data_IF_159362678496
#
_entry.id   IF_159362678496
#
_cell.length_a   1.000
_cell.length_b   1.000
_cell.length_c   1.000
_cell.angle_alpha   90.00
_cell.angle_beta   90.00
_cell.angle_gamma   90.00
#
_symmetry.space_group_name_H-M   'P 1'
#
loop_
_entity.id
_entity.type
_entity.pdbx_description
1 polymer ?
#
# COMPACT_ATOMS: atom_id res chain seq x y z
N UNK A 1 19.73 -1.59 5.69
CA UNK A 1 20.03 -2.01 4.29
C UNK A 1 19.78 -0.83 3.96
N UNK A 2 20.94 -0.13 2.79
CA UNK A 2 20.74 1.29 2.19
C UNK A 2 19.42 1.36 0.93
N UNK A 3 18.68 2.27 0.91
CA UNK A 3 17.79 2.57 -0.28
C UNK A 3 18.23 2.12 -1.45
N UNK A 4 19.70 2.99 -1.81
CA UNK A 4 20.70 2.70 -2.90
C UNK A 4 20.69 0.99 -3.71
N UNK A 5 21.09 0.41 -2.75
CA UNK A 5 21.31 -1.20 -2.27
C UNK A 5 19.85 -1.74 -3.12
N UNK A 6 19.03 -1.60 -2.09
CA UNK A 6 17.48 -2.01 -2.97
C UNK A 6 17.35 -1.62 -4.83
N UNK A 7 17.54 -0.34 -4.48
CA UNK A 7 17.25 0.41 -6.48
C UNK A 7 18.22 -0.34 -6.99
N UNK A 8 19.42 -0.84 -6.68
CA UNK A 8 20.52 -1.27 -7.95
C UNK A 8 20.09 -3.02 -7.87
N UNK A 9 19.27 -3.43 -7.32
CA UNK A 9 19.09 -4.86 -6.97
C UNK A 9 17.99 -4.79 -7.91
N UNK A 10 16.94 -3.90 -7.70
CA UNK A 10 15.61 -4.27 -8.38
C UNK A 10 15.56 -3.34 -10.08
N UNK A 11 16.50 -2.86 -10.19
CA UNK A 11 17.21 -2.67 -11.72
C UNK A 11 18.11 -4.23 -11.91
N UNK A 12 18.38 -5.06 -11.56
CA UNK A 12 19.12 -6.11 -11.97
C UNK A 12 18.08 -7.32 -12.01
N UNK A 13 16.65 -7.09 -11.53
CA UNK A 13 15.96 -8.14 -11.16
C UNK A 13 15.03 -7.99 -12.60
N UNK A 14 14.61 -6.61 -12.87
CA UNK A 14 14.04 -6.08 -13.74
C UNK A 14 14.51 -6.22 -15.22
N UNK A 15 15.85 -6.06 -15.27
CA UNK A 15 16.84 -6.40 -16.84
C UNK A 15 16.19 -8.06 -17.70
N UNK A 16 15.26 -7.53 -18.52
CA UNK A 16 15.14 -8.50 -19.70
C UNK A 16 13.97 -8.90 -19.46
N UNK A 17 13.09 -8.21 -18.29
CA UNK A 17 11.49 -8.50 -18.15
C UNK A 17 10.54 -7.39 -18.26
N UNK A 18 11.46 -6.24 -18.40
CA UNK A 18 10.93 -5.11 -17.72
C UNK A 18 9.49 -4.32 -18.27
N UNK A 19 9.13 -4.85 -19.88
CA UNK A 19 7.81 -4.71 -20.22
C UNK A 19 6.82 -5.66 -20.44
N UNK A 20 7.05 -7.16 -19.76
CA UNK A 20 6.03 -7.78 -19.02
C UNK A 20 5.61 -7.66 -17.52
N UNK A 21 6.41 -7.00 -16.79
CA UNK A 21 6.03 -6.70 -15.58
C UNK A 21 5.51 -5.65 -15.43
N UNK A 22 5.93 -4.42 -16.36
CA UNK A 22 5.46 -3.21 -16.65
C UNK A 22 3.49 -3.11 -16.58
N UNK A 23 3.21 -4.13 -17.77
CA UNK A 23 1.56 -4.42 -17.98
C UNK A 23 0.88 -5.06 -16.54
N UNK A 24 1.79 -6.08 -16.07
CA UNK A 24 1.54 -6.24 -14.78
C UNK A 24 0.99 -5.97 -13.87
N UNK A 25 2.24 -4.37 -13.34
CA UNK A 25 1.86 -3.46 -12.45
C UNK A 25 1.39 -2.49 -12.59
N UNK A 26 1.21 -2.07 -13.96
CA UNK A 26 -0.33 -1.17 -14.53
C UNK A 26 -1.13 -1.39 -14.09
N UNK A 27 -1.98 -2.78 -14.50
CA UNK A 27 -3.00 -2.96 -14.43
C UNK A 27 -4.24 -2.89 -13.38
N UNK A 28 -3.58 -3.08 -11.55
CA UNK A 28 -4.66 -2.45 -10.69
C UNK A 28 -4.40 -1.27 -11.17
N UNK A 29 -3.50 0.12 -11.38
CA UNK A 29 -3.90 1.69 -11.00
C UNK A 29 -4.99 1.50 -12.91
N UNK A 30 -4.40 1.41 -13.82
CA UNK A 30 -5.65 1.55 -14.66
C UNK A 30 -6.76 1.11 -14.37
N UNK A 31 -6.95 0.10 -13.77
CA UNK A 31 -8.53 -0.22 -13.34
C UNK A 31 -8.76 0.75 -11.92
N UNK A 32 -8.16 1.11 -11.13
CA UNK A 32 -8.11 2.26 -10.39
C UNK A 32 -9.08 3.43 -11.05
N UNK A 33 -8.25 3.89 -12.01
CA UNK A 33 -8.59 5.04 -12.89
C UNK A 33 -9.36 5.13 -13.80
N UNK A 34 -9.89 3.78 -14.34
CA UNK A 34 -11.20 3.68 -14.90
C UNK A 34 -12.57 3.76 -14.02
N UNK A 35 -12.49 3.15 -12.97
CA UNK A 35 -13.71 3.02 -12.06
C UNK A 35 -13.52 4.53 -11.41
N UNK A 36 -12.51 5.21 -11.21
CA UNK A 36 -12.54 7.08 -10.84
C UNK A 36 -13.20 7.82 -12.47
N UNK A 37 -13.05 7.45 -13.21
CA UNK A 37 -13.14 8.06 -14.77
C UNK A 37 -14.88 7.88 -14.58
N UNK A 38 -15.18 6.41 -14.82
CA UNK A 38 -16.85 5.92 -14.91
C UNK A 38 -17.40 6.64 -13.55
N UNK A 39 -16.98 6.69 -12.05
CA UNK A 39 -18.01 7.55 -11.28
C UNK A 39 -17.62 8.88 -11.20
N UNK A 40 -17.15 9.71 -12.32
CA UNK A 40 -17.15 11.21 -12.23
C UNK A 40 -17.79 11.08 -13.50
N UNK A 41 -17.87 10.24 -14.57
CA UNK A 41 -18.68 10.51 -15.92
C UNK A 41 -19.91 10.21 -15.26
N UNK A 42 -20.51 8.85 -14.44
CA UNK A 42 -21.81 8.94 -14.10
C UNK A 42 -22.64 9.94 -12.78
N UNK A 43 -21.62 11.11 -12.53
CA UNK A 43 -21.97 12.11 -11.39
C UNK A 43 -22.34 13.33 -12.23
N UNK A 44 -21.61 13.13 -13.51
CA UNK A 44 -21.57 14.49 -14.38
C UNK A 44 -22.83 13.98 -15.32
N UNK A 45 -23.21 13.06 -15.68
CA UNK A 45 -24.12 12.88 -16.15
C UNK A 45 -26.03 13.02 -15.26
N UNK A 46 -25.16 12.80 -13.86
CA UNK A 46 -26.63 12.95 -12.94
C UNK A 46 -26.88 14.63 -12.40
N UNK A 47 -25.92 14.90 -12.61
CA UNK A 47 -25.67 16.27 -12.88
C UNK A 47 -26.65 17.31 -14.18
N UNK A 48 -26.07 16.51 -15.31
CA UNK A 48 -26.58 17.63 -16.66
C UNK A 48 -28.73 16.93 -16.75
N UNK A 49 -28.80 15.73 -16.37
CA UNK A 49 -30.40 15.14 -16.53
C UNK A 49 -30.94 15.34 -15.26
N UNK A 50 -30.36 15.64 -13.98
CA UNK A 50 -31.40 15.88 -12.90
C UNK A 50 -31.72 17.57 -12.57
N UNK A 51 -31.24 18.60 -13.54
CA UNK A 51 -31.35 20.02 -13.14
C UNK A 51 -31.70 20.25 -11.89
N UNK A 52 -30.32 19.89 -10.93
CA UNK A 52 -30.21 20.18 -9.80
C UNK A 52 -29.47 20.86 -9.73
N UNK A 53 -29.50 22.11 -8.79
CA UNK A 53 -28.69 23.45 -9.02
C UNK A 53 -26.95 22.94 -8.89
N UNK A 54 -26.34 23.84 -8.54
CA UNK A 54 -24.83 23.90 -8.51
C UNK A 54 -24.86 23.38 -7.51
N UNK A 55 -24.15 22.29 -6.81
CA UNK A 55 -23.86 22.21 -5.06
C UNK A 55 -23.13 22.90 -4.45
N UNK A 56 -23.30 23.11 -3.49
CA UNK A 56 -22.21 23.63 -2.13
C UNK A 56 -22.07 21.97 -1.69
N UNK A 57 -20.20 21.90 -1.53
CA UNK A 57 -19.42 21.01 -1.83
C UNK A 57 -20.18 20.64 0.21
N UNK A 58 -20.98 20.72 0.74
CA UNK A 58 -21.52 20.20 1.92
C UNK A 58 -22.82 20.21 1.91
N UNK A 59 -23.48 20.85 1.00
CA UNK A 59 -24.91 20.80 0.98
C UNK A 59 -26.13 19.62 0.53
N UNK A 60 -25.86 19.62 -0.29
CA UNK A 60 -26.81 18.67 -0.77
C UNK A 60 -26.67 16.78 -1.15
N UNK A 61 -27.11 16.01 -0.08
CA UNK A 61 -26.80 14.86 0.16
C UNK A 61 -28.16 14.38 -1.17
N UNK A 62 -27.57 14.56 -2.09
CA UNK A 62 -28.25 13.44 -3.83
C UNK A 62 -28.32 12.03 -3.01
N UNK A 63 -29.62 11.53 -2.16
CA UNK A 63 -29.27 10.18 -2.32
C UNK A 63 -28.88 8.93 -3.60
N UNK A 64 -29.03 9.84 -4.74
CA UNK A 64 -28.85 9.06 -6.05
C UNK A 64 -27.31 8.82 -6.12
N UNK A 65 -26.61 9.93 -5.71
CA UNK A 65 -25.16 10.25 -6.21
C UNK A 65 -24.49 9.41 -4.85
N UNK A 66 -24.88 9.39 -3.80
CA UNK A 66 -24.30 8.66 -2.65
C UNK A 66 -24.43 7.19 -3.07
N UNK A 67 -25.63 6.93 -3.91
CA UNK A 67 -25.75 5.27 -4.31
C UNK A 67 -24.67 5.40 -5.60
N UNK A 68 -24.21 5.90 -6.20
CA UNK A 68 -23.30 5.82 -7.23
C UNK A 68 -22.38 5.80 -6.99
N UNK A 69 -21.62 6.60 -5.68
CA UNK A 69 -20.35 6.72 -4.78
C UNK A 69 -20.14 5.05 -4.32
N UNK A 70 -21.29 4.55 -3.41
CA UNK A 70 -21.10 3.75 -3.10
C UNK A 70 -20.89 2.37 -3.87
N UNK A 71 -21.69 2.10 -4.74
CA UNK A 71 -21.72 1.10 -5.82
C UNK A 71 -20.44 1.04 -6.77
N UNK A 72 -19.78 2.38 -7.37
CA UNK A 72 -18.20 2.50 -7.68
C UNK A 72 -17.33 1.85 -6.56
N UNK A 73 -17.73 2.39 -5.10
CA UNK A 73 -16.70 1.78 -4.23
C UNK A 73 -16.53 0.47 -4.09
N UNK A 74 -17.84 -0.17 -3.95
CA UNK A 74 -17.55 -1.59 -3.76
C UNK A 74 -17.12 -2.29 -5.19
N UNK A 75 -17.37 -2.23 -6.18
CA UNK A 75 -16.89 -2.60 -7.41
C UNK A 75 -15.30 -2.26 -7.51
N UNK A 76 -14.84 -1.29 -7.22
CA UNK A 76 -13.19 -0.69 -7.11
C UNK A 76 -12.86 -1.40 -6.29
N UNK A 77 -12.96 -1.94 -5.65
CA UNK A 77 -12.61 -2.47 -3.94
C UNK A 77 -12.53 -4.44 -4.29
N UNK A 78 -13.47 -4.75 -4.76
CA UNK A 78 -13.94 -6.07 -5.65
C UNK A 78 -12.80 -6.10 -6.66
N UNK A 79 -12.43 -5.34 -7.61
CA UNK A 79 -11.85 -5.76 -8.75
C UNK A 79 -10.08 -5.73 -8.29
N UNK A 80 -9.88 -3.97 -7.52
CA UNK A 80 -8.54 -3.64 -7.30
C UNK A 80 -7.85 -4.66 -6.30
N UNK A 81 -8.96 -5.18 -5.30
CA UNK A 81 -7.73 -6.28 -4.40
C UNK A 81 -7.30 -7.55 -4.86
N UNK A 82 -8.30 -7.84 -6.01
CA UNK A 82 -7.72 -8.93 -6.45
C UNK A 82 -6.66 -8.86 -7.41
N UNK A 83 -6.94 -8.09 -8.24
CA UNK A 83 -5.81 -7.40 -9.07
C UNK A 83 -4.31 -7.76 -8.35
N UNK A 84 -4.01 -6.49 -7.37
CA UNK A 84 -3.27 -6.36 -6.17
C UNK A 84 -2.25 -7.11 -5.91
N UNK A 85 -3.49 -8.32 -5.39
CA UNK A 85 -2.52 -9.45 -4.87
C UNK A 85 -2.30 -10.43 -6.10
N UNK A 86 -2.88 -10.65 -7.19
CA UNK A 86 -1.98 -11.50 -8.06
C UNK A 86 -1.17 -10.48 -8.64
N UNK A 87 -0.41 -9.69 -8.94
CA UNK A 87 0.63 -8.45 -9.57
C UNK A 87 1.89 -9.27 -7.98
N UNK A 88 1.48 -9.32 -6.66
CA UNK A 88 2.27 -9.41 -5.82
C UNK A 88 2.52 -10.63 -5.65
N UNK A 89 2.06 -11.61 -6.19
CA UNK A 89 2.04 -12.83 -6.41
C UNK A 89 3.08 -13.10 -7.66
N UNK A 90 2.93 -12.11 -8.36
CA UNK A 90 3.77 -12.30 -9.97
C UNK A 90 5.34 -11.93 -9.73
N UNK A 91 5.21 -10.97 -8.44
CA UNK A 91 6.42 -10.18 -7.79
C UNK A 91 7.29 -11.14 -7.49
N UNK A 92 6.71 -11.65 -6.64
CA UNK A 92 6.82 -12.83 -5.48
C UNK A 92 7.47 -13.87 -6.10
N UNK A 93 6.77 -14.62 -7.37
CA UNK A 93 7.17 -15.41 -8.04
C UNK A 93 8.39 -15.29 -8.88
N UNK A 94 8.90 -13.98 -9.35
CA UNK A 94 10.39 -13.41 -10.30
C UNK A 94 11.24 -14.09 -9.11
N UNK A 95 10.82 -13.47 -8.01
CA UNK A 95 12.24 -13.70 -6.71
C UNK A 95 12.37 -14.94 -6.03
N UNK A 96 11.30 -15.70 -6.54
CA UNK A 96 11.46 -17.22 -6.25
C UNK A 96 11.67 -18.03 -7.26
N UNK A 97 11.19 -18.04 -8.87
CA UNK A 97 11.82 -18.65 -10.21
C UNK A 97 13.18 -18.77 -10.41
N UNK A 98 14.14 -17.91 -9.21
CA UNK A 98 15.52 -18.00 -9.03
C UNK A 98 15.64 -19.44 -8.56
N UNK A 99 15.02 -19.75 -7.20
CA UNK A 99 14.55 -21.07 -7.05
C UNK A 99 14.23 -22.37 -7.41
N UNK A 100 14.28 -22.38 -8.88
CA UNK A 100 13.40 -23.24 -9.63
C UNK A 100 12.24 -23.89 -9.67
N UNK A 101 10.96 -22.46 -8.86
CA UNK A 101 9.96 -23.02 -8.95
C UNK A 101 9.37 -22.28 -10.19
N UNK A 102 8.21 -23.01 -10.65
CA UNK A 102 7.72 -22.65 -11.78
C UNK A 102 6.22 -21.70 -11.60
N UNK A 103 6.45 -20.84 -12.02
CA UNK A 103 5.04 -19.73 -11.54
C UNK A 103 4.01 -19.61 -12.41
N UNK A 104 2.85 -20.14 -11.38
CA UNK A 104 1.90 -20.52 -11.85
C UNK A 104 1.17 -19.71 -13.05
N UNK A 105 0.21 -19.83 -14.01
CA UNK A 105 -0.23 -18.61 -14.87
C UNK A 105 -1.22 -17.44 -14.27
N UNK A 106 -1.10 -16.39 -14.91
CA UNK A 106 -2.00 -15.19 -13.76
C UNK A 106 -3.77 -15.39 -14.27
N UNK A 107 -4.29 -16.02 -14.87
CA UNK A 107 -6.00 -16.62 -14.82
C UNK A 107 -5.98 -17.44 -14.05
N UNK A 108 -5.14 -18.95 -13.66
CA UNK A 108 -5.34 -19.63 -12.98
C UNK A 108 -5.17 -19.37 -11.08
N UNK A 109 -4.58 -18.02 -11.03
CA UNK A 109 -4.62 -17.54 -9.95
C UNK A 109 -5.36 -16.65 -9.05
N UNK A 110 -5.81 -15.75 -10.46
CA UNK A 110 -7.36 -14.95 -9.97
C UNK A 110 -8.50 -15.91 -9.89
N UNK A 111 -8.86 -16.94 -10.17
CA UNK A 111 -9.66 -17.34 -10.58
C UNK A 111 -10.16 -18.31 -9.58
N UNK A 112 -8.99 -18.81 -8.52
CA UNK A 112 -8.93 -19.73 -7.68
C UNK A 112 -9.44 -18.87 -6.48
N UNK A 113 -11.03 -19.22 -6.00
CA UNK A 113 -12.00 -19.15 -5.36
C UNK A 113 -11.00 -18.86 -3.80
N UNK A 114 -10.50 -19.49 -3.64
CA UNK A 114 -9.60 -19.22 -2.37
C UNK A 114 -8.65 -17.91 -2.22
N UNK A 115 -7.93 -17.74 -3.07
CA UNK A 115 -7.28 -16.42 -3.41
C UNK A 115 -8.19 -15.12 -3.25
N UNK A 116 -9.33 -14.91 -4.25
CA UNK A 116 -10.21 -14.32 -4.37
C UNK A 116 -10.62 -13.59 -2.97
N UNK A 117 -11.35 -14.92 -2.29
CA UNK A 117 -12.14 -14.48 -0.94
C UNK A 117 -10.84 -13.70 0.08
N UNK A 118 -9.76 -14.15 -0.11
CA UNK A 118 -8.55 -13.52 0.99
C UNK A 118 -8.04 -11.77 0.63
N UNK A 119 -8.21 -11.92 -0.62
CA UNK A 119 -7.48 -10.55 -1.30
C UNK A 119 -8.80 -9.47 -0.73
N UNK A 120 -10.01 -9.96 -1.08
CA UNK A 120 -11.01 -9.29 -1.00
C UNK A 120 -11.17 -8.95 1.12
N UNK A 121 -11.06 -10.20 1.31
CA UNK A 121 -11.31 -10.05 3.14
C UNK A 121 -10.03 -8.69 3.93
N UNK A 122 -8.98 -9.52 3.37
CA UNK A 122 -7.57 -8.59 3.66
C UNK A 122 -8.10 -6.86 2.81
N UNK A 123 -8.65 -6.74 1.73
CA UNK A 123 -8.78 -5.38 1.42
C UNK A 123 -9.96 -4.82 2.04
N UNK A 124 -10.86 -5.63 2.72
CA UNK A 124 -11.85 -4.61 3.52
C UNK A 124 -11.33 -4.61 4.58
N UNK A 125 -10.62 -5.81 5.45
CA UNK A 125 -10.10 -5.27 7.06
C UNK A 125 -9.18 -3.83 6.92
N UNK A 126 -8.05 -3.78 5.97
CA UNK A 126 -7.19 -2.76 5.72
C UNK A 126 -7.69 -1.16 5.15
N UNK A 127 -8.96 -1.43 4.82
CA UNK A 127 -9.82 -0.34 4.49
C UNK A 127 -10.61 0.11 5.65
N UNK A 128 -10.95 -0.73 6.43
CA UNK A 128 -12.08 -0.58 7.25
C UNK A 128 -10.90 -0.13 8.44
N UNK A 129 -10.12 -0.26 8.43
CA UNK A 129 -8.84 0.05 9.74
C UNK A 129 -8.24 1.56 9.17
N UNK A 130 -8.00 1.91 8.01
CA UNK A 130 -7.86 2.81 7.40
C UNK A 130 -8.93 4.06 7.64
N UNK A 131 -10.20 3.84 7.40
CA UNK A 131 -11.19 5.14 7.02
C UNK A 131 -11.32 4.90 8.94
N UNK A 132 -11.58 4.42 9.61
CA UNK A 132 -11.17 4.48 11.39
C UNK A 132 -10.24 5.35 11.76
N UNK A 133 -9.70 5.03 11.26
CA UNK A 133 -7.99 6.40 11.60
C UNK A 133 -8.54 7.60 11.06
N UNK A 134 -9.21 7.41 9.48
CA UNK A 134 -9.38 8.87 9.04
C UNK A 134 -10.67 9.67 9.69
N UNK A 135 -11.47 9.23 10.68
CA UNK A 135 -12.35 9.81 11.33
C UNK A 135 -11.96 10.65 11.90
N UNK A 136 -11.17 11.34 12.85
CA UNK A 136 -10.27 11.84 13.53
C UNK A 136 -9.73 13.32 13.17
N UNK A 137 -8.97 12.59 11.22
CA UNK A 137 -8.70 13.49 11.10
C UNK A 137 -9.76 14.67 9.90
N UNK A 138 -10.99 13.99 9.74
CA UNK A 138 -12.07 14.71 9.25
C UNK A 138 -12.85 15.67 9.73
N UNK A 139 -13.05 15.15 11.37
CA UNK A 139 -13.70 15.55 12.03
C UNK A 139 -13.00 16.99 12.52
N UNK A 140 -11.95 17.09 13.29
CA UNK A 140 -10.37 18.33 13.35
C UNK A 140 -10.65 18.90 12.13
N UNK A 141 -10.18 18.55 11.20
CA UNK A 141 -10.18 19.10 9.83
C UNK A 141 -11.51 20.18 9.20
N UNK A 142 -12.66 19.27 9.37
CA UNK A 142 -13.96 20.25 9.69
C UNK A 142 -13.92 21.35 10.17
N UNK A 143 -13.70 21.17 11.49
CA UNK A 143 -13.90 21.64 12.69
C UNK A 143 -13.17 22.87 12.18
N UNK A 144 -11.72 22.65 11.81
CA UNK A 144 -10.77 24.05 11.23
C UNK A 144 -10.96 24.26 10.46
N UNK A 145 -11.63 23.96 9.12
CA UNK A 145 -12.05 24.64 8.13
C UNK A 145 -13.07 25.73 8.66
N UNK A 146 -14.17 25.11 9.54
CA UNK A 146 -15.55 25.61 10.18
C UNK A 146 -14.91 27.35 10.62
N UNK A 147 -14.17 26.83 11.27
CA UNK A 147 -13.50 28.13 12.37
C UNK A 147 -12.18 29.29 11.43
N UNK A 148 -12.11 28.93 10.58
CA UNK A 148 -11.24 30.17 9.76
C UNK A 148 -12.42 30.88 8.71
N UNK A 149 -13.48 30.07 8.50
CA UNK A 149 -14.47 30.75 7.19
C UNK A 149 -15.43 31.59 7.97
N UNK A 150 -15.34 31.49 9.38
CA UNK A 150 -16.36 32.45 10.22
C UNK A 150 -15.49 33.31 10.40
N UNK A 151 -15.70 34.32 10.48
CA UNK A 151 -14.86 35.87 10.36
C UNK A 151 -14.21 35.39 11.70
N UNK A 152 -13.02 35.41 11.32
CA UNK A 152 -11.76 35.43 13.08
C UNK A 152 -12.00 36.60 13.79
N UNK A 153 -12.33 36.23 15.37
CA UNK A 153 -11.77 36.93 16.43
C UNK A 153 -10.34 36.58 16.91
N UNK A 154 -9.74 36.93 17.34
CA UNK A 154 -8.39 36.68 18.46
C UNK A 154 -8.30 35.44 18.86
N UNK A 155 -9.83 34.89 19.76
CA UNK A 155 -9.75 34.63 20.70
C UNK A 155 -10.30 33.02 19.76
N UNK A 156 -10.62 32.95 18.59
CA UNK A 156 -10.69 31.67 17.32
C UNK A 156 -10.17 31.28 17.37
N UNK A 157 -8.54 32.14 17.03
CA UNK A 157 -7.22 31.92 16.48
C UNK A 157 -6.51 30.83 16.71
N UNK A 158 -6.78 30.25 18.39
CA UNK A 158 -5.59 29.48 18.86
C UNK A 158 -6.57 28.42 19.00
N UNK A 159 -8.00 28.27 18.56
CA UNK A 159 -9.12 27.18 18.58
C UNK A 159 -8.99 26.37 17.03
N UNK A 160 -8.74 27.41 16.07
CA UNK A 160 -8.15 26.87 14.33
C UNK A 160 -7.10 26.49 14.80
N UNK A 161 -5.91 27.35 15.26
CA UNK A 161 -4.61 26.56 15.01
C UNK A 161 -4.60 24.82 16.06
N UNK A 162 -5.91 24.73 17.36
CA UNK A 162 -5.32 23.86 17.86
C UNK A 162 -5.70 22.53 16.83
N UNK A 163 -7.62 23.18 16.46
CA UNK A 163 -7.94 21.80 14.81
C UNK A 163 -6.90 21.55 14.13
N UNK A 164 -6.49 22.81 13.06
CA UNK A 164 -5.49 22.49 12.32
C UNK A 164 -4.09 21.44 12.62
N UNK A 165 -3.65 21.86 13.99
CA UNK A 165 -2.54 21.19 14.36
C UNK A 165 -3.21 19.45 14.99
N UNK A 166 -4.36 19.37 15.39
CA UNK A 166 -4.77 18.15 15.20
C UNK A 166 -5.14 17.20 14.76
N UNK A 167 -5.75 18.48 13.04
CA UNK A 167 -5.69 17.35 11.96
C UNK A 167 -4.46 16.98 11.45
N UNK A 168 -2.93 17.31 11.66
CA UNK A 168 -2.25 17.01 10.90
C UNK A 168 -1.48 15.85 11.83
N UNK A 169 -1.42 15.75 13.01
CA UNK A 169 -1.35 14.72 13.78
C UNK A 169 -2.31 13.33 13.17
N UNK A 170 -3.47 13.78 13.21
CA UNK A 170 -4.11 12.34 12.67
C UNK A 170 -4.42 11.90 11.30
N UNK A 171 -3.73 12.83 9.94
CA UNK A 171 -2.87 12.24 8.90
C UNK A 171 -1.88 11.74 8.76
N UNK A 172 -1.02 12.36 10.06
CA UNK A 172 0.59 11.09 9.90
C UNK A 172 0.16 9.92 11.01
N UNK A 173 -0.70 9.61 11.65
CA UNK A 173 -1.18 8.64 12.25
C UNK A 173 -1.76 7.78 11.50
N UNK A 174 -2.77 8.23 10.50
CA UNK A 174 -3.60 7.48 9.06
C UNK A 174 -2.69 7.03 8.31
N UNK A 175 -1.60 7.63 7.63
CA UNK A 175 -0.15 7.64 6.80
C UNK A 175 0.52 6.66 7.19
N UNK A 176 1.21 6.59 8.63
CA UNK A 176 1.51 5.41 9.54
C UNK A 176 0.83 4.56 9.45
N UNK A 177 -0.18 4.03 9.66
CA UNK A 177 -1.02 3.09 9.42
C UNK A 177 -1.40 2.45 7.81
N UNK A 178 -1.41 3.23 7.03
CA UNK A 178 -1.60 2.93 5.61
C UNK A 178 0.15 2.08 4.98
N UNK A 179 1.17 3.09 6.23
CA UNK A 179 2.03 2.07 5.50
C UNK A 179 2.34 1.13 6.06
N UNK A 180 2.00 0.63 7.51
CA UNK A 180 1.87 -0.81 7.86
C UNK A 180 0.88 -1.87 7.03
N UNK A 181 -0.18 -1.12 6.53
CA UNK A 181 -1.18 -2.28 6.30
C UNK A 181 0.18 -2.64 4.31
N UNK A 182 1.01 -1.60 4.01
CA UNK A 182 1.29 -1.92 3.01
C UNK A 182 1.81 -3.48 2.40
N UNK A 183 2.18 -3.76 3.39
CA UNK A 183 2.99 -5.32 3.60
C UNK A 183 1.89 -6.51 3.66
N UNK A 184 0.58 -6.68 3.80
CA UNK A 184 -0.19 -7.47 3.86
C UNK A 184 -1.01 -8.44 2.67
N UNK A 185 -1.09 -7.89 1.22
CA UNK A 185 -0.93 -8.46 0.44
C UNK A 185 0.32 -9.35 0.43
N UNK A 186 1.70 -9.17 0.64
CA UNK A 186 3.12 -9.77 0.70
C UNK A 186 3.14 -11.00 1.19
N UNK A 187 2.53 -10.92 2.91
CA UNK A 187 2.46 -11.75 3.77
C UNK A 187 1.60 -12.81 3.37
N UNK A 188 0.16 -12.25 2.50
CA UNK A 188 -0.93 -13.46 2.03
C UNK A 188 0.15 -14.23 1.16
N UNK A 189 0.35 -13.56 0.23
CA UNK A 189 1.03 -14.16 -1.23
C UNK A 189 2.20 -15.35 -0.14
N UNK A 190 3.13 -15.38 0.05
CA UNK A 190 3.98 -15.49 1.31
C UNK A 190 3.80 -16.78 2.28
N UNK A 191 2.51 -16.45 3.35
CA UNK A 191 1.73 -17.33 3.90
C UNK A 191 0.27 -17.91 3.66
N UNK A 192 0.14 -18.79 3.06
CA UNK A 192 -1.25 -18.75 2.48
C UNK A 192 -2.18 -19.64 3.83
N UNK A 193 -1.74 -19.61 4.83
CA UNK A 193 -1.88 -20.54 5.94
C UNK A 193 -2.54 -19.58 6.63
N UNK A 194 -2.14 -17.99 7.06
CA UNK A 194 -2.51 -16.82 7.52
C UNK A 194 -4.57 -16.17 7.40
N UNK A 195 -5.13 -16.04 7.45
CA UNK A 195 -6.35 -15.21 8.13
C UNK A 195 -5.82 -14.14 7.25
N UNK A 196 -6.67 -13.05 6.71
CA UNK A 196 -6.43 -11.75 6.46
C UNK A 196 -6.43 -10.73 7.32
N UNK A 197 -7.11 -11.11 9.12
CA UNK A 197 -6.96 -10.53 10.20
C UNK A 197 -5.47 -10.73 10.93
N UNK A 198 -4.77 -11.89 10.80
CA UNK A 198 -3.62 -12.27 11.77
C UNK A 198 -2.40 -11.45 10.26
N UNK A 199 -2.82 -11.74 9.08
CA UNK A 199 -1.80 -10.95 8.04
C UNK A 199 -1.74 -9.36 8.43
N UNK A 200 -2.82 -8.78 8.72
CA UNK A 200 -2.85 -7.51 8.91
C UNK A 200 -2.40 -7.29 10.47
N UNK A 201 -2.20 -7.71 11.67
CA UNK A 201 -1.50 -7.65 12.50
C UNK A 201 -0.39 -8.10 12.85
N UNK A 202 -0.30 -8.98 11.77
CA UNK A 202 1.58 -9.53 11.27
C UNK A 202 2.10 -8.37 10.61
N UNK A 203 1.46 -7.87 9.90
CA UNK A 203 1.80 -6.56 8.82
C UNK A 203 2.69 -5.39 10.02
N UNK A 204 1.73 -4.82 10.70
CA UNK A 204 1.97 -3.63 11.52
C UNK A 204 3.12 -4.32 12.46
N UNK A 205 2.89 -5.20 12.92
CA UNK A 205 4.43 -5.89 13.99
C UNK A 205 5.84 -6.00 12.88
N UNK A 206 5.55 -6.21 11.55
CA UNK A 206 6.71 -6.17 10.69
C UNK A 206 7.35 -5.27 10.22
N UNK A 207 6.31 -4.38 10.76
CA UNK A 207 7.03 -2.99 10.00
C UNK A 207 7.20 -1.90 10.82
N UNK A 208 6.97 -2.30 12.08
CA UNK A 208 7.42 -1.46 13.55
C UNK A 208 8.87 -1.24 13.53
N UNK A 209 8.86 0.24 13.42
CA UNK A 209 10.78 0.41 13.08
C UNK A 209 11.02 0.23 11.87
N UNK A 210 10.49 -0.25 10.69
CA UNK A 210 11.09 -0.33 8.98
C UNK A 210 10.01 0.84 8.25
N UNK A 211 9.00 1.39 8.82
CA UNK A 211 8.60 2.09 8.10
C UNK A 211 9.39 3.38 7.44
N UNK A 212 10.46 4.01 7.68
CA UNK A 212 10.94 5.06 7.35
C UNK A 212 12.10 4.48 6.02
N UNK A 213 12.13 3.49 6.05
CA UNK A 213 12.76 2.62 4.86
C UNK A 213 11.90 2.64 3.64
N UNK A 214 10.53 2.17 3.71
CA UNK A 214 9.39 2.62 3.13
C UNK A 214 9.36 3.95 2.25
N UNK A 215 9.20 4.70 3.12
CA UNK A 215 8.79 6.18 3.02
C UNK A 215 9.76 6.61 2.48
N UNK A 216 11.14 6.39 2.67
CA UNK A 216 12.83 6.75 1.71
C UNK A 216 12.36 6.35 0.27
N UNK A 217 11.88 5.38 -0.14
CA UNK A 217 11.75 4.42 -1.07
C UNK A 217 10.71 5.20 -1.79
N UNK A 218 9.65 5.29 -1.24
CA UNK A 218 8.27 6.03 -2.15
C UNK A 218 8.81 7.81 -2.50
N UNK A 219 9.57 8.19 -1.45
CA UNK A 219 9.67 9.84 -2.02
C UNK A 219 10.90 9.73 -2.79
N UNK A 220 11.45 8.81 -3.35
CA UNK A 220 12.93 8.73 -4.56
C UNK A 220 11.66 8.09 -5.52
N UNK A 221 10.76 7.43 -5.65
CA UNK A 221 9.99 7.26 -7.17
C UNK A 221 9.01 8.52 -7.05
N UNK A 222 8.54 9.32 -5.98
CA UNK A 222 7.79 9.81 -6.24
C UNK A 222 7.50 11.36 -7.73
N UNK A 223 9.10 11.54 -7.72
CA UNK A 223 9.51 12.74 -8.44
C UNK A 223 8.45 12.18 -10.18
N UNK A 224 9.59 10.78 -10.56
CA UNK A 224 8.89 10.38 -11.61
C UNK A 224 7.51 10.14 -11.74
N UNK A 225 6.89 9.52 -10.40
CA UNK A 225 5.49 9.44 -10.51
C UNK A 225 4.72 10.98 -11.33
N UNK A 226 5.14 12.14 -11.30
CA UNK A 226 4.28 12.68 -11.45
C UNK A 226 3.69 13.25 -12.73
N UNK A 227 5.30 12.80 -13.62
CA UNK A 227 4.98 12.37 -14.85
C UNK A 227 4.08 11.04 -15.48
N UNK A 228 3.52 11.34 -16.60
CA UNK A 228 2.20 10.90 -17.12
C UNK A 228 3.34 9.70 -17.94
N UNK A 229 4.25 9.80 -18.82
CA UNK A 229 5.13 8.93 -19.39
C UNK A 229 5.95 8.08 -18.25
N UNK A 230 6.40 8.44 -17.08
CA UNK A 230 7.36 7.56 -16.36
C UNK A 230 6.52 6.80 -15.02
N UNK A 231 5.02 7.17 -15.30
CA UNK A 231 4.07 6.95 -14.34
C UNK A 231 4.25 4.82 -14.08
N UNK A 232 4.26 4.25 -15.35
CA UNK A 232 4.02 2.99 -15.16
C UNK A 232 5.57 2.19 -14.78
N UNK A 233 6.91 3.31 -15.48
CA UNK A 233 7.51 2.91 -15.06
C UNK A 233 8.22 2.72 -13.79
N UNK A 234 8.21 4.19 -13.56
CA UNK A 234 7.61 4.38 -11.66
C UNK A 234 7.08 3.67 -10.56
N UNK A 235 6.18 2.97 -10.88
CA UNK A 235 4.93 2.63 -10.00
C UNK A 235 5.97 0.99 -10.12
N UNK A 236 5.83 0.45 -11.22
CA UNK A 236 7.10 -0.87 -11.46
C UNK A 236 7.84 -1.46 -10.69
N UNK A 237 8.67 0.15 -10.54
CA UNK A 237 10.00 -0.15 -9.70
C UNK A 237 9.74 0.02 -8.32
N UNK A 238 8.94 0.92 -7.79
CA UNK A 238 8.47 1.07 -6.33
C UNK A 238 7.81 -0.43 -6.05
N UNK A 239 6.65 -0.78 -7.09
CA UNK A 239 6.18 -2.41 -6.16
C UNK A 239 7.31 -3.33 -6.40
N UNK A 240 8.14 -3.72 -7.34
CA UNK A 240 9.14 -4.61 -7.15
C UNK A 240 9.90 -4.50 -6.36
N UNK A 241 10.79 -2.97 -5.24
CA UNK A 241 11.22 -2.46 -4.63
C UNK A 241 10.32 -3.15 -3.28
N UNK A 242 9.37 -3.18 -3.62
CA UNK A 242 7.90 -3.00 -2.07
C UNK A 242 8.37 -4.73 -1.88
N UNK A 243 8.25 -5.39 -3.10
CA UNK A 243 8.03 -6.89 -2.68
C UNK A 243 9.71 -7.59 -2.18
N UNK A 244 10.51 -6.71 -2.58
CA UNK A 244 11.94 -7.28 -2.16
C UNK A 244 12.35 -6.76 -0.98
N UNK A 245 11.46 -5.63 -0.16
CA UNK A 245 11.73 -5.18 1.11
C UNK A 245 11.55 -5.67 1.64
N UNK A 246 9.86 -6.52 1.29
CA UNK A 246 9.47 -7.27 2.43
C UNK A 246 9.86 -8.32 2.49
N UNK A 247 10.30 -8.97 1.46
CA UNK A 247 10.62 -10.35 1.58
C UNK A 247 12.09 -10.53 2.41
N UNK A 248 12.76 -9.52 2.76
CA UNK A 248 13.80 -9.13 3.04
C UNK A 248 13.47 -9.13 4.86
N UNK A 249 12.73 -8.07 5.44
CA UNK A 249 12.03 -8.28 6.25
C UNK A 249 11.34 -9.42 6.99
N UNK A 250 10.61 -10.08 6.01
CA UNK A 250 10.02 -11.70 6.41
C UNK A 250 11.43 -12.31 6.83
N UNK A 251 12.37 -12.67 6.13
CA UNK A 251 13.38 -12.94 6.65
C UNK A 251 13.97 -13.21 7.86
N UNK A 252 13.70 -11.42 7.84
CA UNK A 252 15.13 -11.15 8.82
C UNK A 252 14.25 -11.36 10.41
N UNK A 253 12.85 -11.69 10.25
CA UNK A 253 11.85 -11.52 11.50
C UNK A 253 11.85 -13.24 11.55
N UNK A 254 12.02 -13.69 10.88
CA UNK A 254 12.25 -15.56 10.43
C UNK A 254 13.67 -15.71 11.42
N UNK A 255 14.59 -15.37 10.62
CA UNK A 255 15.64 -15.60 11.41
C UNK A 255 15.74 -15.32 12.60
N UNK A 256 15.07 -14.10 13.44
CA UNK A 256 15.01 -13.62 15.00
C UNK A 256 14.19 -14.49 15.82
N UNK A 257 13.23 -15.01 15.39
CA UNK A 257 12.06 -15.73 15.83
C UNK A 257 13.30 -17.38 16.16
N UNK A 258 13.79 -17.70 15.09
CA UNK A 258 14.73 -19.21 15.47
C UNK A 258 15.71 -18.76 16.32
N UNK A 259 16.82 -17.62 16.02
CA UNK A 259 17.66 -17.68 17.22
C UNK A 259 16.83 -17.43 18.72
N UNK A 260 15.65 -16.94 18.73
CA UNK A 260 15.27 -16.55 20.16
C UNK A 260 14.70 -18.07 20.34
N UNK A 261 14.54 -19.39 19.70
CA UNK A 261 13.87 -20.23 20.10
C UNK A 261 15.02 -21.47 20.60
N UNK A 262 16.04 -20.84 20.06
CA UNK A 262 17.32 -22.02 20.40
C UNK A 262 18.50 -21.51 21.34
N UNK A 263 17.81 -20.23 22.02
CA UNK A 263 18.40 -20.12 23.47
C UNK A 263 19.30 -18.91 22.81
N UNK A 264 19.73 -18.96 21.64
CA UNK A 264 20.91 -18.03 20.84
C UNK A 264 20.90 -16.66 21.14
N UNK A 265 19.80 -15.86 22.25
CA UNK A 265 20.10 -14.47 22.53
C UNK A 265 20.85 -13.93 23.02
N UNK A 266 21.66 -14.67 23.98
CA UNK A 266 23.16 -13.97 24.14
C UNK A 266 24.53 -13.86 23.09
N UNK A 267 24.39 -15.00 21.84
CA UNK A 267 25.37 -14.35 20.74
C UNK A 267 24.78 -13.59 20.09
N UNK A 268 23.45 -13.23 20.05
CA UNK A 268 23.18 -12.23 18.79
C UNK A 268 23.77 -10.40 19.22
N UNK A 269 23.84 -10.29 20.57
CA UNK A 269 23.82 -8.96 20.79
C UNK A 269 24.96 -8.61 20.52
N UNK A 270 25.76 -9.37 19.31
CA UNK A 270 27.33 -8.65 18.34
C UNK A 270 26.82 -8.10 17.29
N UNK A 271 26.11 -6.67 17.30
CA UNK A 271 25.75 -5.81 16.42
C UNK A 271 26.93 -6.25 14.82
N UNK A 272 27.86 -6.43 15.10
CA UNK A 272 28.76 -6.49 14.19
C UNK A 272 28.24 -7.87 13.35
N UNK A 273 27.82 -9.46 14.20
CA UNK A 273 27.49 -9.95 13.46
C UNK A 273 26.51 -9.97 12.44
N UNK A 274 25.23 -9.59 13.16
CA UNK A 274 23.95 -8.93 11.95
C UNK A 274 24.54 -8.55 10.97
N UNK A 275 25.31 -7.45 11.05
CA UNK A 275 25.11 -6.47 9.79
C UNK A 275 26.33 -7.43 8.91
N UNK A 276 27.45 -8.53 9.36
CA UNK A 276 28.26 -9.22 8.15
C UNK A 276 26.91 -10.56 7.12
N UNK A 277 26.09 -10.84 8.56
CA UNK A 277 25.15 -11.77 7.70
C UNK A 277 24.19 -11.25 7.09
N UNK A 278 24.00 -10.12 7.02
CA UNK A 278 22.86 -8.70 6.24
C UNK A 278 23.93 -8.87 4.70
N UNK A 279 24.59 -8.50 5.05
CA UNK A 279 25.89 -8.18 3.62
C UNK A 279 26.08 -9.67 2.98
N UNK A 280 26.26 -10.75 3.52
CA UNK A 280 26.40 -11.87 3.35
C UNK A 280 24.94 -12.52 2.19
N UNK A 281 23.81 -12.37 2.70
CA UNK A 281 22.22 -12.70 2.13
C UNK A 281 22.55 -11.79 1.28
N UNK A 282 22.51 -10.42 1.23
CA UNK A 282 22.22 -9.35 0.19
C UNK A 282 23.62 -9.43 -1.14
N UNK A 283 24.64 -10.54 -1.05
CA UNK A 283 26.02 -10.83 -2.10
C UNK A 283 25.64 -12.24 -1.98
N UNK A 284 24.96 -12.98 -1.54
CA UNK A 284 25.10 -14.46 -1.70
C UNK A 284 23.62 -14.34 -2.99
N UNK A 285 22.61 -13.39 -2.77
CA UNK A 285 21.48 -13.24 -3.82
C UNK A 285 21.71 -12.52 -4.96
N UNK A 286 23.21 -11.88 -4.70
CA UNK A 286 23.89 -10.97 -6.00
C UNK A 286 24.61 -11.73 -6.61
N UNK A 287 25.12 -12.77 -6.24
CA UNK A 287 26.13 -13.80 -6.76
C UNK A 287 25.28 -14.55 -7.80
N UNK A 288 23.85 -14.99 -7.23
CA UNK A 288 23.09 -15.59 -8.14
C UNK A 288 22.42 -15.25 -8.92
N UNK A 289 22.68 -13.74 -9.48
CA UNK A 289 21.82 -13.19 -10.32
C UNK A 289 22.82 -12.82 -11.45
#
# INVERSE_FOLDING_TARGET
MKVRELIGYTDRLLKGRRTRTMLICILPVAAELFFRCAEAAACSLLLYFGNSEPISIFGSSDPMRLAVTAVSTVMRWVTVAPLMYVVVYRLYGMTAERSGKRCQSFSRILLRKCTFRRSISAAIWTRAAGLLALVPAVFFGVSAFGLIHEKMFADEFFAAANAAFLTAISVVVWLSLKLSFAAVPYILVRCPKLTAFHAMLYSVRLMSGRKRVLLKLIMVYFPPMLTVVLLPYAVTKLMTAFSLSIDIFIKEDEYLETNRADGGYRKARNAGKISHRRKRCIKAAADKA
#
